data_IF_114270350829
#
_entry.id   IF_114270350829
#
_cell.length_a   1.000
_cell.length_b   1.000
_cell.length_c   1.000
_cell.angle_alpha   90.00
_cell.angle_beta   90.00
_cell.angle_gamma   90.00
#
_symmetry.space_group_name_H-M   'P 1'
#
loop_
_entity.id
_entity.type
_entity.pdbx_description
1 polymer ?
#
# COMPACT_ATOMS: atom_id res chain seq x y z
N UNK A 1 5.82 19.72 -12.52
CA UNK A 1 4.33 19.56 -13.45
C UNK A 1 4.03 18.43 -12.76
N UNK A 2 2.75 18.90 -12.03
CA UNK A 2 2.00 17.37 -11.47
C UNK A 2 1.07 16.81 -12.44
N UNK A 3 1.42 15.70 -12.38
CA UNK A 3 0.66 14.67 -13.84
C UNK A 3 -0.39 14.05 -13.51
N UNK A 4 -1.49 13.16 -14.24
CA UNK A 4 -2.22 12.86 -13.96
C UNK A 4 -2.35 11.44 -13.00
N UNK A 5 -1.23 10.69 -12.58
CA UNK A 5 -1.25 9.55 -11.65
C UNK A 5 -1.17 10.86 -10.42
N UNK A 6 -0.65 11.53 -10.28
CA UNK A 6 -0.91 12.12 -8.88
C UNK A 6 -1.73 12.90 -8.76
N UNK A 7 -2.46 13.50 -9.48
CA UNK A 7 -3.78 13.81 -8.77
C UNK A 7 -4.92 12.76 -8.79
N UNK A 8 -4.73 11.49 -9.22
CA UNK A 8 -5.34 10.40 -9.32
C UNK A 8 -5.09 9.57 -7.66
N UNK A 9 -3.33 9.30 -7.30
CA UNK A 9 -3.09 9.37 -5.96
C UNK A 9 -3.46 9.96 -4.78
N UNK A 10 -3.30 11.23 -4.89
CA UNK A 10 -4.10 12.51 -3.89
C UNK A 10 -5.47 12.14 -3.74
N UNK A 11 -6.18 11.86 -5.07
CA UNK A 11 -7.55 11.66 -4.83
C UNK A 11 -7.35 10.49 -3.76
N UNK A 12 -7.12 8.92 -4.12
CA UNK A 12 -6.94 7.83 -3.22
C UNK A 12 -7.04 8.19 -1.95
N UNK A 13 -5.86 9.17 -1.29
CA UNK A 13 -6.00 9.58 0.27
C UNK A 13 -6.67 10.41 0.36
N UNK A 14 -7.46 11.11 -0.14
CA UNK A 14 -8.88 11.61 0.20
C UNK A 14 -9.70 11.21 0.31
N UNK A 15 -10.06 9.51 -0.60
CA UNK A 15 -11.36 9.05 -0.71
C UNK A 15 -12.02 9.08 -1.21
N UNK A 16 -11.55 9.92 -2.60
CA UNK A 16 -12.13 10.43 -3.78
C UNK A 16 -11.66 9.16 -4.94
N UNK A 17 -12.46 8.20 -4.31
CA UNK A 17 -12.18 7.03 -5.56
C UNK A 17 -12.34 7.18 -7.03
N UNK A 18 -13.69 7.48 -6.97
CA UNK A 18 -14.02 8.19 -8.38
C UNK A 18 -13.45 8.96 -9.06
N UNK A 19 -13.02 10.52 -8.65
CA UNK A 19 -12.44 11.16 -8.80
C UNK A 19 -10.77 10.15 -9.45
N UNK A 20 -9.98 9.83 -8.17
CA UNK A 20 -9.24 9.23 -8.54
C UNK A 20 -8.83 7.76 -9.69
N UNK A 21 -10.42 7.19 -9.84
CA UNK A 21 -10.02 6.59 -11.37
C UNK A 21 -10.19 7.32 -12.87
N UNK A 22 -10.86 8.48 -12.35
CA UNK A 22 -10.91 9.42 -13.60
C UNK A 22 -9.60 10.00 -13.83
N UNK A 23 -8.75 10.41 -13.07
CA UNK A 23 -7.48 10.87 -13.42
C UNK A 23 -6.34 9.45 -13.73
N UNK A 24 -6.73 8.24 -13.16
CA UNK A 24 -5.81 7.08 -13.76
C UNK A 24 -6.58 6.67 -15.11
N UNK A 25 -8.01 7.03 -15.90
CA UNK A 25 -8.49 6.44 -16.86
C UNK A 25 -7.56 7.78 -17.96
N UNK A 26 -7.85 8.92 -17.76
CA UNK A 26 -7.02 10.14 -18.11
C UNK A 26 -6.10 9.83 -18.37
N UNK A 27 -4.92 9.32 -17.64
CA UNK A 27 -3.46 9.07 -18.14
C UNK A 27 -3.65 7.98 -18.89
N UNK A 28 -3.87 6.81 -18.29
CA UNK A 28 -4.30 5.57 -19.73
C UNK A 28 -4.42 6.10 -21.26
N UNK A 29 -5.23 6.85 -21.24
CA UNK A 29 -5.38 7.57 -22.42
C UNK A 29 -4.46 7.79 -22.97
N UNK A 30 -3.82 8.42 -22.53
CA UNK A 30 -2.52 9.19 -23.15
C UNK A 30 -1.63 8.95 -23.04
N UNK A 31 -0.99 7.79 -22.15
CA UNK A 31 0.10 6.65 -22.16
C UNK A 31 -1.31 5.35 -22.70
N UNK A 32 -0.93 4.37 -23.42
CA UNK A 32 -1.48 3.40 -23.61
C UNK A 32 -0.63 2.29 -23.50
N UNK A 33 0.71 2.59 -23.06
CA UNK A 33 2.11 1.71 -22.91
C UNK A 33 2.37 2.15 -21.83
N UNK A 34 2.11 2.39 -20.60
CA UNK A 34 2.71 2.47 -19.84
C UNK A 34 1.71 1.63 -18.36
N UNK A 35 2.83 0.84 -18.05
CA UNK A 35 2.06 -0.06 -16.92
C UNK A 35 1.91 0.93 -15.95
N UNK A 36 2.25 2.06 -15.69
CA UNK A 36 1.68 2.92 -14.18
C UNK A 36 0.46 3.04 -14.38
N UNK A 37 -0.39 3.14 -15.98
CA UNK A 37 -1.72 3.65 -15.80
C UNK A 37 -2.90 2.22 -14.91
N UNK A 38 -2.30 1.11 -15.07
CA UNK A 38 -3.28 0.13 -15.10
C UNK A 38 -2.99 -0.51 -13.59
N UNK A 39 -1.76 -0.06 -13.19
CA UNK A 39 -2.15 -0.67 -11.91
C UNK A 39 -2.04 0.69 -10.74
N UNK A 40 -2.24 1.70 -11.16
CA UNK A 40 -2.65 2.86 -10.13
C UNK A 40 -4.54 2.57 -10.01
N UNK A 41 -4.99 2.51 -11.14
CA UNK A 41 -6.63 1.84 -11.65
C UNK A 41 -6.87 0.64 -10.90
N UNK A 42 -6.07 -0.57 -10.83
CA UNK A 42 -6.13 -1.52 -9.54
C UNK A 42 -6.12 -1.30 -8.03
N UNK A 43 -5.09 -0.21 -7.52
CA UNK A 43 -5.00 0.67 -6.79
C UNK A 43 -5.69 0.84 -5.96
N UNK A 44 -6.68 1.97 -6.75
CA UNK A 44 -8.08 2.24 -6.94
C UNK A 44 -9.08 1.51 -6.84
N UNK A 45 -9.17 0.32 -6.94
CA UNK A 45 -10.60 -0.38 -6.99
C UNK A 45 -10.16 -1.46 -5.53
N UNK A 46 -8.75 -1.82 -5.09
CA UNK A 46 -8.59 -2.09 -3.98
C UNK A 46 -8.79 -1.07 -3.04
N UNK A 47 -8.11 0.39 -3.12
CA UNK A 47 -8.52 1.21 -1.96
C UNK A 47 -10.09 1.66 -1.37
N UNK A 48 -10.96 1.64 -2.57
CA UNK A 48 -12.27 2.00 -2.62
C UNK A 48 -13.24 0.80 -1.92
N UNK A 49 -12.84 -1.09 -2.56
CA UNK A 49 -13.02 -1.76 -1.46
C UNK A 49 -12.94 -2.00 -0.15
N UNK A 50 -11.38 -1.67 0.53
CA UNK A 50 -10.96 -1.42 1.40
C UNK A 50 -12.31 -0.27 2.25
N UNK A 51 -12.25 0.75 1.69
CA UNK A 51 -13.29 1.63 2.43
C UNK A 51 -14.99 1.58 3.03
N UNK A 52 -15.11 0.66 1.48
CA UNK A 52 -16.30 0.09 1.50
C UNK A 52 -16.37 -1.22 2.58
N UNK A 53 -15.58 -2.45 2.49
CA UNK A 53 -15.58 -3.14 3.94
C UNK A 53 -15.18 -2.52 5.00
N UNK A 54 -14.87 -1.25 5.33
CA UNK A 54 -13.87 -0.44 6.34
C UNK A 54 -12.88 -0.96 7.05
N UNK A 55 -12.18 -1.81 6.12
CA UNK A 55 -11.09 -2.21 6.37
C UNK A 55 -9.94 -1.46 7.21
N UNK A 56 -9.64 0.11 5.64
CA UNK A 56 -9.12 0.95 6.07
C UNK A 56 -9.41 1.79 7.95
N UNK A 57 -10.56 1.36 8.58
CA UNK A 57 -10.69 1.82 9.36
C UNK A 57 -10.55 1.24 10.72
N UNK A 58 -10.60 -0.18 10.25
CA UNK A 58 -9.91 -1.40 11.14
C UNK A 58 -8.72 -1.54 11.44
N UNK A 59 -7.71 -1.02 10.10
CA UNK A 59 -6.27 -0.74 11.08
C UNK A 59 -6.27 0.01 11.98
N UNK A 60 -6.60 0.69 12.10
CA UNK A 60 -6.05 1.39 13.57
C UNK A 60 -6.52 1.24 14.73
N UNK A 61 -7.49 0.25 14.61
CA UNK A 61 -7.69 -0.50 15.96
C UNK A 61 -6.56 -1.73 16.69
N UNK A 62 -6.17 -1.58 17.67
CA UNK A 62 -5.58 -2.12 18.64
C UNK A 62 -5.58 -3.82 18.91
N UNK A 63 -7.33 -3.92 18.82
CA UNK A 63 -7.83 -4.75 18.94
C UNK A 63 -8.65 -5.44 17.79
N UNK A 64 -8.79 -6.40 16.67
CA UNK A 64 -9.60 -6.72 16.02
C UNK A 64 -10.78 -7.16 16.12
N UNK A 65 -10.65 -7.19 17.28
CA UNK A 65 -12.40 -7.86 17.88
C UNK A 65 -13.13 -6.48 18.25
N UNK A 66 -12.78 -5.48 18.31
CA UNK A 66 -13.77 -3.85 17.71
C UNK A 66 -14.47 -3.78 16.60
N UNK A 67 -14.08 -4.51 15.57
CA UNK A 67 -14.67 -3.80 14.29
C UNK A 67 -15.36 -5.61 13.75
N UNK A 68 -14.69 -6.49 14.09
CA UNK A 68 -15.29 -7.70 13.31
C UNK A 68 -16.68 -7.65 13.91
N UNK A 69 -17.80 -7.20 14.40
CA UNK A 69 -18.97 -6.83 14.82
C UNK A 69 -19.66 -6.04 13.92
N UNK A 70 -18.77 -5.17 13.09
CA UNK A 70 -19.40 -3.78 12.33
C UNK A 70 -19.84 -4.13 10.78
N UNK A 71 -18.59 -5.14 10.48
CA UNK A 71 -18.87 -5.09 8.67
C UNK A 71 -20.01 -6.81 8.20
N UNK A 72 -20.82 -5.96 7.92
CA UNK A 72 -21.77 -6.59 7.30
C UNK A 72 -21.41 -6.82 5.87
N UNK A 73 -20.58 -6.26 4.86
CA UNK A 73 -20.72 -6.38 3.37
C UNK A 73 -19.26 -7.68 3.38
N UNK A 74 -19.78 -8.69 2.43
CA UNK A 74 -19.19 -9.51 1.87
C UNK A 74 -18.17 -8.85 0.93
N UNK A 75 -17.19 -9.41 -0.23
CA UNK A 75 -16.17 -8.63 -1.12
C UNK A 75 -17.05 -8.83 -2.62
N UNK A 76 -17.07 -7.92 -3.28
CA UNK A 76 -17.61 -7.31 -3.91
C UNK A 76 -17.07 -8.27 -5.49
N UNK A 77 -17.81 -9.31 -6.13
CA UNK A 77 -16.94 -9.59 -7.14
C UNK A 77 -16.86 -9.15 -8.50
N UNK A 78 -17.14 -8.28 -8.91
CA UNK A 78 -17.23 -7.36 -9.69
C UNK A 78 -15.90 -6.19 -9.21
N UNK A 79 -15.43 -5.79 -8.39
CA UNK A 79 -14.93 -5.12 -8.29
C UNK A 79 -13.66 -6.19 -7.97
N UNK A 80 -12.92 -7.37 -7.15
CA UNK A 80 -12.64 -8.19 -7.51
C UNK A 80 -12.17 -8.58 -9.04
N UNK A 81 -12.84 -8.85 -9.51
CA UNK A 81 -12.08 -8.77 -11.48
C UNK A 81 -11.97 -7.29 -11.94
N UNK A 82 -12.37 -6.45 -11.26
CA UNK A 82 -11.91 -5.33 -12.09
C UNK A 82 -10.55 -5.07 -11.55
N UNK A 83 -10.70 -5.10 -10.46
CA UNK A 83 -8.90 -5.21 -10.22
C UNK A 83 -8.03 -6.64 -10.72
N UNK A 84 -8.22 -7.56 -10.45
CA UNK A 84 -7.72 -8.61 -11.15
C UNK A 84 -6.92 -7.80 -12.81
N UNK A 85 -8.26 -7.31 -13.44
CA UNK A 85 -8.15 -7.22 -15.05
C UNK A 85 -7.28 -6.31 -14.85
N UNK A 86 -6.61 -5.13 -14.02
CA UNK A 86 -6.25 -3.97 -14.12
C UNK A 86 -5.34 -4.37 -13.41
N UNK A 87 -4.80 -4.88 -12.62
CA UNK A 87 -3.25 -5.93 -12.53
C UNK A 87 -2.65 -6.44 -13.89
N UNK A 88 -3.36 -7.44 -14.03
CA UNK A 88 -3.10 -8.80 -15.66
C UNK A 88 -2.53 -8.06 -16.31
N UNK A 89 -2.99 -6.26 -17.01
CA UNK A 89 -2.99 -5.12 -17.90
C UNK A 89 -1.60 -4.82 -17.74
N UNK A 90 -1.41 -4.11 -16.43
CA UNK A 90 -0.02 -3.47 -15.70
C UNK A 90 0.58 -4.78 -16.03
N UNK A 91 1.01 -5.90 -15.13
CA UNK A 91 1.61 -6.92 -15.55
C UNK A 91 2.45 -7.09 -16.77
N UNK A 92 1.34 -7.42 -17.74
CA UNK A 92 1.40 -7.29 -19.33
C UNK A 92 2.49 -6.57 -20.14
N UNK A 93 1.71 -5.14 -20.07
CA UNK A 93 2.67 -4.00 -20.17
C UNK A 93 3.91 -3.96 -19.34
N UNK A 94 4.02 -4.07 -18.36
CA UNK A 94 5.23 -4.09 -17.83
C UNK A 94 6.45 -5.52 -18.46
N UNK A 95 6.17 -6.63 -18.14
CA UNK A 95 6.90 -7.78 -19.06
C UNK A 95 7.12 -7.05 -20.05
N UNK A 96 6.00 -6.37 -21.24
CA UNK A 96 6.85 -6.10 -22.45
C UNK A 96 7.70 -5.39 -22.80
N UNK A 97 7.77 -4.26 -21.83
CA UNK A 97 8.62 -3.56 -21.64
C UNK A 97 10.21 -3.72 -20.99
N UNK A 98 10.16 -4.55 -20.25
CA UNK A 98 10.92 -5.40 -19.37
C UNK A 98 11.77 -6.70 -20.28
N UNK A 99 11.31 -6.85 -21.36
CA UNK A 99 11.54 -7.80 -22.46
C UNK A 99 12.45 -6.64 -23.63
N UNK A 100 12.43 -5.48 -23.61
CA UNK A 100 13.15 -4.71 -24.40
C UNK A 100 14.34 -3.92 -23.52
N UNK A 101 14.06 -3.81 -22.10
CA UNK A 101 14.82 -3.08 -21.26
C UNK A 101 14.88 -3.90 -19.69
N UNK A 102 15.23 -4.41 -19.42
CA UNK A 102 15.57 -4.96 -17.96
C UNK A 102 15.43 -4.56 -17.32
N UNK A 103 15.63 -3.22 -17.07
CA UNK A 103 16.27 -2.45 -16.08
C UNK A 103 15.13 -0.79 -16.29
N UNK A 104 13.91 -0.88 -17.24
CA UNK A 104 12.87 -0.16 -16.89
C UNK A 104 12.23 0.09 -15.60
N UNK A 105 12.42 1.49 -15.05
CA UNK A 105 11.83 1.63 -13.40
C UNK A 105 10.40 1.87 -13.74
N UNK A 106 9.98 2.24 -14.48
CA UNK A 106 7.96 2.17 -14.27
C UNK A 106 7.60 0.82 -14.41
N UNK A 107 8.34 -0.39 -15.22
CA UNK A 107 7.93 -1.62 -15.58
C UNK A 107 8.24 -2.41 -14.46
N UNK A 108 9.58 -2.43 -13.45
CA UNK A 108 10.05 -2.41 -12.46
C UNK A 108 9.06 -2.28 -11.23
N UNK A 109 8.71 -1.25 -11.33
CA UNK A 109 8.19 -0.69 -10.10
C UNK A 109 6.55 -0.61 -9.98
N UNK A 110 5.69 -1.12 -11.24
CA UNK A 110 4.46 -1.80 -11.66
C UNK A 110 4.16 -2.71 -11.42
N UNK A 111 5.61 -4.07 -11.75
CA UNK A 111 5.62 -5.23 -10.88
C UNK A 111 5.56 -5.20 -9.15
N UNK A 112 6.30 -4.53 -8.94
CA UNK A 112 5.84 -3.98 -7.12
C UNK A 112 5.02 -3.77 -7.18
N UNK A 113 4.45 -2.95 -7.14
CA UNK A 113 3.12 -2.84 -7.06
C UNK A 113 1.82 -3.44 -7.52
N UNK A 114 1.84 -3.99 -8.34
CA UNK A 114 0.94 -5.20 -8.81
C UNK A 114 1.22 -6.31 -7.66
N UNK A 115 2.39 -6.62 -7.44
CA UNK A 115 2.42 -7.92 -6.21
C UNK A 115 2.21 -7.30 -4.80
N UNK A 116 2.41 -6.09 -4.71
CA UNK A 116 2.11 -5.30 -3.32
C UNK A 116 0.34 -5.59 -3.08
N UNK A 117 -0.12 -4.83 -4.06
CA UNK A 117 -1.68 -5.03 -3.97
C UNK A 117 -2.83 -6.20 -3.75
N UNK A 118 -1.85 -7.50 -4.90
CA UNK A 118 -2.49 -9.07 -4.56
C UNK A 118 -1.87 -9.28 -3.29
N UNK A 119 -0.91 -8.97 -2.55
CA UNK A 119 -0.31 -9.28 -1.20
C UNK A 119 -1.54 -8.97 -0.08
N UNK A 120 -2.07 -7.25 -0.38
CA UNK A 120 -3.01 -6.80 0.49
C UNK A 120 -4.24 -7.12 0.36
N UNK A 121 -4.70 -8.04 -0.69
CA UNK A 121 -5.73 -8.21 -1.35
C UNK A 121 -6.25 -9.86 -0.87
N UNK A 122 -4.73 -10.18 -0.88
CA UNK A 122 -5.07 -11.83 -0.23
C UNK A 122 -5.12 -11.63 1.44
N UNK A 123 -4.46 -10.93 2.15
CA UNK A 123 -4.79 -11.06 3.27
C UNK A 123 -5.79 -10.48 3.76
N UNK A 124 -6.43 -9.05 3.73
CA UNK A 124 -7.08 -7.93 4.05
C UNK A 124 -8.59 -8.27 3.62
N UNK A 125 -9.09 -9.21 2.39
CA UNK A 125 -10.10 -9.52 2.06
C UNK A 125 -9.98 -10.91 1.89
N UNK A 126 -9.35 -11.68 1.43
CA UNK A 126 -9.71 -13.35 1.47
C UNK A 126 -9.11 -14.34 2.81
N UNK A 127 -8.40 -13.37 3.63
CA UNK A 127 -7.50 -14.02 4.76
C UNK A 127 -6.88 -15.54 4.15
N UNK A 128 -6.00 -15.15 3.13
CA UNK A 128 -5.00 -16.21 2.74
C UNK A 128 -3.84 -15.85 3.03
N UNK A 129 -3.44 -16.02 4.36
CA UNK A 129 -2.00 -15.17 4.50
C UNK A 129 -0.67 -15.60 3.95
N UNK A 130 -0.67 -17.51 3.74
CA UNK A 130 0.41 -18.20 2.84
C UNK A 130 0.35 -17.15 1.67
N UNK A 131 -0.98 -17.00 0.67
CA UNK A 131 -0.67 -16.26 -0.88
C UNK A 131 0.10 -15.19 -0.24
N UNK A 132 -0.72 -14.01 0.49
CA UNK A 132 0.14 -12.82 0.79
C UNK A 132 1.82 -12.52 1.04
N UNK A 133 1.73 -14.14 1.79
CA UNK A 133 3.39 -13.93 2.10
C UNK A 133 4.11 -14.03 0.56
N UNK A 134 3.77 -14.96 -0.36
CA UNK A 134 4.02 -15.05 -1.80
C UNK A 134 4.05 -14.10 -2.38
N UNK A 135 3.10 -13.20 -2.25
CA UNK A 135 3.23 -12.17 -3.09
C UNK A 135 4.01 -11.03 -2.77
N UNK A 136 3.70 -10.85 -1.30
CA UNK A 136 4.57 -9.65 -0.41
C UNK A 136 6.17 -10.32 -0.96
N UNK A 137 6.71 -11.38 -0.72
CA UNK A 137 7.94 -12.07 -1.15
C UNK A 137 8.51 -11.28 -2.77
N UNK A 138 7.35 -11.39 -3.74
CA UNK A 138 7.30 -10.88 -5.21
C UNK A 138 7.03 -9.67 -5.15
N UNK A 139 6.72 -8.87 -4.30
CA UNK A 139 6.88 -7.18 -4.64
C UNK A 139 8.58 -6.89 -4.07
N UNK A 140 8.58 -7.48 -2.65
CA UNK A 140 9.91 -7.14 -2.29
C UNK A 140 10.98 -7.54 -3.26
N UNK A 141 11.08 -8.91 -3.91
CA UNK A 141 12.36 -9.03 -5.50
C UNK A 141 12.06 -7.66 -6.43
N UNK A 142 10.41 -7.26 -6.99
CA UNK A 142 10.76 -6.29 -7.28
C UNK A 142 11.20 -5.29 -7.51
N UNK A 143 10.96 -4.66 -6.23
CA UNK A 143 11.35 -3.65 -5.68
C UNK A 143 13.08 -3.75 -5.70
N UNK A 144 13.25 -4.70 -5.07
CA UNK A 144 15.33 -4.58 -5.11
C UNK A 144 15.70 -4.48 -6.17
N UNK A 145 15.28 -4.83 -7.24
CA UNK A 145 15.49 -5.13 -8.79
C UNK A 145 15.58 -3.19 -9.01
N UNK A 146 14.87 -2.78 -8.64
CA UNK A 146 13.84 -1.51 -8.97
C UNK A 146 14.68 -0.60 -8.31
N UNK A 147 15.44 -0.74 -7.46
CA UNK A 147 16.00 0.02 -5.99
C UNK A 147 17.68 0.01 -7.09
N UNK A 148 17.83 -1.24 -7.46
CA UNK A 148 19.67 -1.30 -8.28
C UNK A 148 19.67 -0.73 -9.65
N UNK A 149 18.25 0.00 -9.76
CA UNK A 149 18.76 0.61 -10.76
C UNK A 149 18.19 2.14 -10.97
N UNK A 150 17.25 2.61 -9.85
CA UNK A 150 16.81 3.89 -9.68
C UNK A 150 16.98 4.01 -7.86
N UNK A 151 18.10 5.26 -8.16
CA UNK A 151 18.57 5.21 -6.64
C UNK A 151 17.56 6.07 -5.93
N UNK A 152 16.95 7.10 -7.00
CA UNK A 152 15.73 7.99 -5.95
C UNK A 152 14.35 7.49 -6.18
N UNK A 153 14.31 6.09 -6.48
CA UNK A 153 13.01 5.41 -6.25
C UNK A 153 12.27 5.10 -5.28
N UNK A 154 12.24 6.03 -4.07
CA UNK A 154 12.16 5.83 -2.76
C UNK A 154 10.67 5.02 -2.35
N UNK A 155 9.88 5.44 -3.18
CA UNK A 155 8.99 4.44 -3.47
C UNK A 155 8.52 2.85 -3.11
N UNK A 156 9.84 2.77 -3.61
CA UNK A 156 9.92 1.08 -3.59
C UNK A 156 10.57 0.26 -2.27
N UNK A 157 10.55 1.17 -1.63
CA UNK A 157 11.38 1.04 0.01
C UNK A 157 10.37 0.43 0.47
N UNK A 158 9.06 1.04 0.27
CA UNK A 158 7.46 0.81 1.05
C UNK A 158 7.30 -0.98 1.03
N UNK A 159 7.55 -0.97 0.14
CA UNK A 159 7.03 -3.05 -0.33
C UNK A 159 8.22 -3.59 0.51
N UNK A 160 9.42 -3.33 0.67
CA UNK A 160 10.49 -4.04 1.43
C UNK A 160 10.29 -3.39 2.88
N UNK A 161 9.85 -2.57 3.15
CA UNK A 161 10.35 -2.09 4.56
C UNK A 161 8.77 -3.04 5.38
N UNK A 162 7.17 -2.64 4.66
CA UNK A 162 5.86 -2.97 5.30
C UNK A 162 6.09 -4.40 5.26
N UNK A 163 6.76 -5.29 4.76
CA UNK A 163 7.04 -6.61 4.73
C UNK A 163 8.05 -7.27 5.89
N UNK A 164 9.32 -6.26 6.16
CA UNK A 164 10.03 -6.55 7.16
C UNK A 164 9.75 -6.42 8.48
N UNK A 165 8.79 -4.74 8.50
CA UNK A 165 8.07 -4.55 9.63
C UNK A 165 6.72 -5.82 10.65
N UNK A 166 6.10 -5.97 9.26
CA UNK A 166 4.66 -7.28 9.65
C UNK A 166 5.65 -8.68 10.03
N UNK A 167 6.89 -8.85 9.28
CA UNK A 167 7.62 -10.39 9.61
C UNK A 167 8.09 -9.76 11.08
N UNK A 168 8.66 -8.73 11.00
CA UNK A 168 9.65 -8.49 12.43
C UNK A 168 8.90 -8.52 14.01
N UNK A 169 7.68 -7.66 13.40
CA UNK A 169 6.42 -8.08 15.00
C UNK A 169 5.82 -9.00 14.95
N UNK A 170 6.16 -10.26 14.30
CA UNK A 170 5.51 -11.55 14.59
C UNK A 170 6.36 -12.40 15.88
N UNK A 171 5.45 -13.38 16.51
CA UNK A 171 5.79 -14.03 17.76
C UNK A 171 7.63 -14.50 16.86
N UNK A 172 8.25 -15.30 18.03
CA UNK A 172 9.99 -15.55 17.51
C UNK A 172 9.56 -16.95 16.64
N UNK A 173 8.97 -18.20 17.10
CA UNK A 173 8.62 -19.45 16.32
C UNK A 173 8.45 -18.66 15.05
N UNK A 174 7.26 -18.53 14.41
CA UNK A 174 7.06 -17.57 13.48
C UNK A 174 7.59 -17.06 12.72
N UNK A 175 8.58 -16.14 12.94
CA UNK A 175 9.35 -15.12 12.60
C UNK A 175 10.76 -15.84 12.08
N UNK A 176 11.14 -17.14 12.94
CA UNK A 176 12.35 -18.06 12.48
C UNK A 176 12.00 -19.11 11.49
N UNK A 177 10.76 -19.06 11.22
CA UNK A 177 10.36 -19.89 10.16
C UNK A 177 10.52 -19.00 8.99
N UNK A 178 9.54 -18.09 9.21
CA UNK A 178 9.68 -17.24 7.89
C UNK A 178 10.87 -16.77 7.29
N UNK A 179 11.68 -16.24 8.15
CA UNK A 179 13.10 -16.14 7.97
C UNK A 179 13.85 -16.92 7.09
N UNK A 180 13.80 -18.68 7.58
CA UNK A 180 14.17 -19.36 6.53
C UNK A 180 13.56 -19.32 5.29
N UNK A 181 12.57 -19.73 5.17
CA UNK A 181 11.74 -19.11 3.51
C UNK A 181 12.16 -17.78 3.14
N UNK A 182 13.23 -17.23 3.29
CA UNK A 182 13.72 -16.15 2.27
C UNK A 182 13.17 -14.76 3.10
N UNK A 183 12.42 -14.46 4.14
CA UNK A 183 11.76 -13.39 4.55
C UNK A 183 12.46 -12.41 5.42
N UNK A 184 12.89 -11.00 5.14
CA UNK A 184 13.42 -10.14 6.07
C UNK A 184 12.73 -10.26 7.30
N UNK A 185 13.48 -9.82 8.08
CA UNK A 185 12.40 -10.25 9.88
C UNK A 185 13.41 -9.29 10.56
N UNK A 186 12.94 -7.84 9.75
CA UNK A 186 13.82 -6.78 10.85
C UNK A 186 12.81 -5.92 11.02
N UNK A 187 12.10 -5.51 11.82
CA UNK A 187 11.11 -4.81 12.56
C UNK A 187 11.96 -3.19 12.57
N UNK A 188 13.23 -3.20 13.01
CA UNK A 188 14.08 -1.32 13.04
C UNK A 188 14.04 -1.23 11.58
N UNK A 189 14.73 -1.78 10.76
CA UNK A 189 14.91 -1.82 9.25
C UNK A 189 13.52 -1.45 8.53
N UNK A 190 12.53 -2.26 9.16
CA UNK A 190 11.10 -1.91 7.73
C UNK A 190 10.58 -0.63 8.61
N UNK A 191 10.58 -0.16 9.75
CA UNK A 191 10.51 1.28 9.85
C UNK A 191 11.24 2.59 9.11
N UNK A 192 12.38 2.07 9.31
CA UNK A 192 13.37 2.96 8.21
C UNK A 192 13.04 3.35 7.33
N UNK A 193 12.73 2.35 6.75
CA UNK A 193 12.23 2.20 4.99
C UNK A 193 11.05 2.69 4.74
N UNK A 194 10.01 2.51 5.84
CA UNK A 194 8.72 3.18 5.72
C UNK A 194 8.54 4.86 5.99
N UNK A 195 9.98 5.36 6.89
CA UNK A 195 10.29 6.57 6.98
C UNK A 195 11.02 7.25 5.71
N UNK A 196 12.00 6.54 5.11
CA UNK A 196 12.46 6.57 3.87
C UNK A 196 11.62 7.01 3.06
N UNK A 197 10.51 6.35 3.03
CA UNK A 197 9.46 6.50 2.14
C UNK A 197 8.70 7.65 2.00
N UNK A 198 8.44 7.76 3.57
CA UNK A 198 7.54 8.57 3.69
C UNK A 198 8.21 10.24 3.91
N UNK A 199 9.43 10.37 3.92
CA UNK A 199 9.81 11.72 3.80
C UNK A 199 10.49 11.83 2.40
N UNK A 200 10.70 10.90 1.51
CA UNK A 200 11.16 11.01 0.11
C UNK A 200 10.67 10.57 -1.44
N UNK A 201 9.47 9.45 -0.69
CA UNK A 201 8.61 9.02 -1.58
C UNK A 201 7.41 9.99 -2.85
N UNK A 202 7.26 9.41 -3.82
CA UNK A 202 6.85 10.20 -4.20
C UNK A 202 5.13 9.72 -4.22
N UNK A 203 5.10 8.43 -5.01
CA UNK A 203 3.31 8.17 -4.51
C UNK A 203 2.98 7.83 -3.78
N UNK A 204 3.67 7.19 -2.84
CA UNK A 204 3.57 6.37 -1.91
C UNK A 204 3.81 6.89 -0.53
N UNK A 205 4.81 8.53 -0.24
CA UNK A 205 4.83 8.67 0.74
C UNK A 205 3.68 9.21 1.93
N UNK A 206 2.62 9.25 1.38
CA UNK A 206 1.81 9.47 2.32
C UNK A 206 0.86 7.96 2.53
N UNK A 207 1.15 6.91 1.95
CA UNK A 207 0.71 5.70 2.19
C UNK A 207 1.77 5.03 3.41
N UNK A 208 2.96 5.63 3.11
CA UNK A 208 4.46 5.14 3.82
C UNK A 208 3.95 5.86 5.42
N UNK A 209 3.09 7.28 5.71
CA UNK A 209 3.19 7.99 6.45
C UNK A 209 1.96 7.18 7.53
N UNK A 210 0.76 7.19 6.74
CA UNK A 210 -0.01 5.88 7.29
C UNK A 210 0.16 4.61 8.09
N UNK A 211 1.13 3.85 7.63
CA UNK A 211 1.69 2.77 7.92
C UNK A 211 2.45 2.88 8.71
N UNK A 212 3.23 3.84 9.22
CA UNK A 212 4.23 4.45 10.56
C UNK A 212 2.78 4.66 10.97
N UNK A 213 1.60 5.79 11.38
CA UNK A 213 0.94 6.04 12.22
C UNK A 213 0.07 4.84 12.86
N UNK A 214 -0.11 3.87 12.11
CA UNK A 214 -0.71 2.27 12.46
C UNK A 214 0.16 1.87 13.23
N UNK A 215 1.68 2.02 12.82
CA UNK A 215 2.59 1.17 13.81
C UNK A 215 2.74 2.13 15.12
N UNK A 216 2.85 3.02 15.20
CA UNK A 216 3.27 3.98 16.33
C UNK A 216 1.65 3.58 17.31
N UNK A 217 0.80 3.78 16.75
CA UNK A 217 -0.54 3.24 17.95
C UNK A 217 -0.57 2.20 17.75
N UNK A 218 -0.04 1.04 17.51
CA UNK A 218 0.14 -0.33 17.94
C UNK A 218 1.05 -0.39 19.02
N UNK A 219 2.60 0.62 18.52
CA UNK A 219 3.37 0.47 19.81
C UNK A 219 3.28 1.22 20.89
N UNK A 220 2.09 1.90 21.14
CA UNK A 220 1.38 3.29 21.99
C UNK A 220 2.34 4.21 22.40
N UNK A 221 2.88 4.74 21.15
CA UNK A 221 3.54 6.07 20.86
C UNK A 221 2.49 6.86 20.19
N UNK A 222 1.60 7.60 21.26
CA UNK A 222 0.70 8.68 20.92
C UNK A 222 1.49 9.51 20.01
N UNK A 223 2.52 10.15 21.11
CA UNK A 223 3.20 11.87 20.65
C UNK A 223 3.38 11.34 18.34
N UNK A 224 3.86 10.04 18.60
CA UNK A 224 4.67 10.34 16.64
C UNK A 224 3.21 9.43 16.14
N UNK A 225 2.40 9.10 16.51
CA UNK A 225 1.17 8.39 15.94
C UNK A 225 0.26 9.94 15.90
N UNK A 226 -0.13 10.97 16.90
CA UNK A 226 -0.59 12.13 16.47
C UNK A 226 -0.13 13.24 15.25
N UNK A 227 1.55 13.54 15.91
CA UNK A 227 2.29 13.98 14.18
C UNK A 227 2.04 13.55 13.11
N UNK A 228 1.74 12.13 13.04
CA UNK A 228 1.60 11.14 11.83
C UNK A 228 -0.20 11.92 10.92
N UNK A 229 -0.52 11.54 11.55
CA UNK A 229 -2.26 11.55 11.68
C UNK A 229 -2.38 13.45 11.14
N UNK A 230 -2.04 13.92 12.25
CA UNK A 230 -2.23 15.65 11.91
C UNK A 230 -1.70 15.86 10.65
N UNK A 231 -0.38 15.48 10.06
CA UNK A 231 0.25 16.02 8.91
C UNK A 231 -0.97 15.03 7.64
N UNK A 232 -1.23 14.05 8.01
CA UNK A 232 -2.16 13.58 6.53
C UNK A 232 -3.33 14.30 6.75
N UNK A 233 -3.86 14.33 7.72
CA UNK A 233 -5.19 15.60 7.82
C UNK A 233 -5.24 16.75 7.34
N UNK A 234 -4.24 17.30 7.30
CA UNK A 234 -3.59 18.85 6.80
C UNK A 234 -3.46 18.75 4.98
N UNK A 235 -2.63 17.39 4.49
CA UNK A 235 -3.05 17.30 3.30
C UNK A 235 -3.51 17.01 2.53
N UNK A 236 -4.77 15.83 3.53
CA UNK A 236 -5.84 15.32 2.69
C UNK A 236 -7.16 15.18 3.53
N UNK A 237 -7.82 17.05 3.40
CA UNK A 237 -8.63 17.55 3.84
C UNK A 237 -10.06 16.61 3.87
N UNK A 238 -10.34 15.63 2.95
CA UNK A 238 -11.07 14.89 2.31
C UNK A 238 -11.13 13.54 3.34
N UNK A 239 -10.34 13.16 3.68
CA UNK A 239 -10.55 11.77 4.52
C UNK A 239 -10.82 11.94 5.76
N UNK A 240 -11.94 11.91 6.53
CA UNK A 240 -12.62 12.00 7.27
C UNK A 240 -12.09 10.50 8.62
N UNK A 241 -10.94 9.63 8.26
CA UNK A 241 -10.59 8.94 9.01
C UNK A 241 -9.56 9.57 9.60
N UNK A 242 -9.07 10.50 9.33
CA UNK A 242 -8.04 11.34 9.97
C UNK A 242 -8.40 12.06 11.26
N UNK A 243 -9.48 12.54 11.34
CA UNK A 243 -9.51 13.52 12.13
C UNK A 243 -10.45 12.63 13.40
N UNK A 244 -11.21 11.57 12.62
CA UNK A 244 -11.58 10.53 13.67
C UNK A 244 -10.61 9.78 14.56
N UNK A 245 -9.53 9.64 14.24
CA UNK A 245 -8.38 8.66 14.50
C UNK A 245 -7.69 9.87 15.98
N UNK A 246 -7.32 10.70 14.84
CA UNK A 246 -6.82 11.75 16.10
C UNK A 246 -7.65 12.27 17.71
N UNK A 247 -8.78 12.31 17.27
CA UNK A 247 -9.74 12.25 18.39
C UNK A 247 -9.92 10.93 19.39
N UNK A 248 -9.86 9.86 18.82
CA UNK A 248 -9.97 8.56 19.43
C UNK A 248 -8.42 8.18 20.20
N UNK A 249 -7.37 9.02 19.78
CA UNK A 249 -5.88 8.96 20.59
C UNK A 249 -6.32 10.05 21.62
N UNK A 250 -6.63 10.64 21.59
CA UNK A 250 -6.56 12.17 22.39
C UNK A 250 -7.33 11.79 23.76
N UNK A 251 -8.92 11.20 23.00
CA UNK A 251 -9.95 10.34 24.45
C UNK A 251 -8.99 9.00 25.09
N UNK A 252 -8.08 8.45 24.62
CA UNK A 252 -8.15 7.41 24.99
C UNK A 252 -6.51 8.06 26.20
N UNK A 253 -6.91 7.54 27.28
CA UNK A 253 -5.75 7.83 28.80
C UNK A 253 -4.32 7.29 28.75
#
# INVERSE_FOLDING_TARGET
>A
MTSGLDHGFSGLYNLDFVGAQRDFAGWQAQHPEDPMGPVSEGAGYLFSEFNRLGVLEAQFYENDDAFSGRSTFTADPVAKNRFMNALNRAETLARARLAKNPKDSDALFAMTLSSGLQADYAALIEKRNMASLHHAKQASTWAQQLLAVCHDCYDAHLATGFTKYIVGSMAAPVRWMLRLGGLPADKQGGIADLQLTAERGHYLAPFARILLAIAYVREKDKPHALQMLTALRADFPGNGLFPREIARLQASH
#
